data_IF_458276928484
#
_entry.id   IF_458276928484
#
_cell.length_a   1.000
_cell.length_b   1.000
_cell.length_c   1.000
_cell.angle_alpha   90.00
_cell.angle_beta   90.00
_cell.angle_gamma   90.00
#
_symmetry.space_group_name_H-M   'P 1'
#
loop_
_entity.id
_entity.type
_entity.pdbx_description
1 polymer ?
#
# COMPACT_ATOMS: atom_id res chain seq x y z
N UNK A 1 -17.55 22.74 6.15
CA UNK A 1 -16.55 22.35 6.28
C UNK A 1 -15.88 21.99 7.42
N UNK A 2 -15.31 20.69 7.35
CA UNK A 2 -14.11 20.73 9.06
C UNK A 2 -13.39 21.40 9.13
N UNK A 3 -12.70 21.77 10.16
CA UNK A 3 -11.70 22.62 10.47
C UNK A 3 -10.41 21.78 10.23
N UNK A 4 -9.22 22.12 10.42
CA UNK A 4 -8.02 21.58 10.41
C UNK A 4 -7.94 20.09 11.62
N UNK A 5 -8.04 20.92 12.68
CA UNK A 5 -8.43 20.00 14.04
C UNK A 5 -9.52 19.03 14.06
N UNK A 6 -10.20 19.23 13.72
CA UNK A 6 -11.49 18.72 13.66
C UNK A 6 -11.23 17.32 12.77
N UNK A 7 -10.05 17.41 11.58
CA UNK A 7 -9.63 16.74 10.50
C UNK A 7 -8.84 15.39 11.57
N UNK A 8 -7.83 16.16 12.25
CA UNK A 8 -6.86 15.92 12.86
C UNK A 8 -7.50 14.59 14.12
N UNK A 9 -8.36 15.06 14.49
CA UNK A 9 -9.26 14.09 15.18
C UNK A 9 -9.63 12.96 14.72
N UNK A 10 -10.57 13.00 13.57
CA UNK A 10 -11.13 12.09 12.81
C UNK A 10 -9.93 11.25 12.45
N UNK A 11 -8.86 11.39 11.76
CA UNK A 11 -8.19 10.48 11.44
C UNK A 11 -7.41 10.25 12.68
N UNK A 12 -6.91 10.83 14.03
CA UNK A 12 -6.70 9.88 15.05
C UNK A 12 -7.57 8.92 15.63
N UNK A 13 -8.83 8.99 15.69
CA UNK A 13 -9.99 7.90 15.74
C UNK A 13 -10.24 7.03 14.68
N UNK A 14 -9.59 6.76 13.48
CA UNK A 14 -9.54 5.77 12.28
C UNK A 14 -8.44 5.21 12.67
N UNK A 15 -7.38 5.79 12.87
CA UNK A 15 -6.41 4.39 13.31
C UNK A 15 -6.60 3.66 14.53
N UNK A 16 -7.07 4.61 15.97
CA UNK A 16 -7.44 3.72 16.59
C UNK A 16 -8.55 2.86 16.28
N UNK A 17 -9.49 2.98 15.49
CA UNK A 17 -10.68 2.08 15.16
C UNK A 17 -10.14 0.70 14.54
N UNK A 18 -8.98 1.08 13.28
CA UNK A 18 -8.27 0.54 12.52
C UNK A 18 -7.62 -0.26 13.49
N UNK A 19 -6.88 -0.05 14.76
CA UNK A 19 -6.11 -1.05 15.51
C UNK A 19 -6.89 -2.10 16.40
N UNK A 20 -8.25 -1.04 16.42
CA UNK A 20 -9.06 -2.37 17.20
C UNK A 20 -9.61 -3.15 15.89
N UNK A 21 -9.95 -2.65 14.84
CA UNK A 21 -10.43 -3.81 13.57
C UNK A 21 -9.47 -4.93 13.46
N UNK A 22 -8.32 -4.32 13.62
CA UNK A 22 -7.05 -5.78 13.08
C UNK A 22 -6.67 -6.54 14.64
N UNK A 23 -7.14 -5.95 15.00
CA UNK A 23 -7.20 -7.28 16.46
C UNK A 23 -8.65 -8.43 16.37
N UNK A 24 -9.18 -7.84 15.97
CA UNK A 24 -10.54 -8.37 15.46
C UNK A 24 -10.45 -9.44 14.11
N UNK A 25 -9.59 -9.28 13.79
CA UNK A 25 -9.71 -9.76 12.37
C UNK A 25 -10.54 -9.13 10.88
N UNK A 26 -11.09 -7.88 11.62
CA UNK A 26 -11.94 -7.02 10.45
C UNK A 26 -10.83 -6.20 9.72
N UNK A 27 -11.62 -6.20 8.67
CA UNK A 27 -11.04 -4.96 7.64
C UNK A 27 -10.95 -3.15 8.13
N UNK A 28 -10.08 -2.95 8.11
CA UNK A 28 -9.69 -1.60 8.19
C UNK A 28 -10.85 -0.69 7.36
N UNK A 29 -10.60 0.86 7.58
CA UNK A 29 -11.20 1.62 6.94
C UNK A 29 -9.97 2.76 6.60
N UNK A 30 -10.60 3.03 4.92
CA UNK A 30 -9.50 4.02 5.01
C UNK A 30 -10.60 5.30 4.51
N UNK A 31 -9.85 6.81 4.41
CA UNK A 31 -10.39 7.79 4.31
C UNK A 31 -10.02 8.67 3.35
N UNK A 32 -10.88 9.49 2.56
CA UNK A 32 -10.65 10.13 1.77
C UNK A 32 -11.07 11.85 2.12
N UNK A 33 -9.57 12.94 1.83
CA UNK A 33 -9.73 13.92 2.58
C UNK A 33 -10.03 14.59 1.25
N UNK A 34 -11.00 15.35 0.80
CA UNK A 34 -11.23 16.44 -0.17
C UNK A 34 -11.26 17.94 0.32
N UNK A 35 -10.35 18.23 -0.91
CA UNK A 35 -9.98 19.81 -0.39
C UNK A 35 -9.27 20.60 -1.05
N UNK A 36 -9.25 21.73 -1.57
CA UNK A 36 -8.36 22.54 -2.26
C UNK A 36 -7.27 22.57 -2.02
N UNK A 37 -6.42 22.87 -2.99
CA UNK A 37 -4.74 22.77 -2.95
C UNK A 37 -4.30 23.63 -2.08
N UNK A 38 -2.92 23.42 -1.42
CA UNK A 38 -2.36 24.28 -0.86
C UNK A 38 -2.67 24.34 0.69
N UNK A 39 -3.73 23.57 1.13
CA UNK A 39 -4.64 23.90 2.92
C UNK A 39 -4.00 22.73 3.86
N UNK A 40 -2.84 22.52 2.85
CA UNK A 40 -2.00 21.08 4.10
C UNK A 40 -2.57 20.14 4.37
N UNK A 41 -3.17 19.44 3.42
CA UNK A 41 -3.50 18.10 3.71
C UNK A 41 -2.83 16.81 3.94
N UNK A 42 -1.69 17.46 3.13
CA UNK A 42 -0.06 16.09 3.25
C UNK A 42 0.30 16.67 4.57
N UNK A 43 0.46 17.32 5.12
CA UNK A 43 1.23 17.86 5.92
C UNK A 43 0.19 17.53 7.29
N UNK A 44 -1.07 17.73 7.71
CA UNK A 44 -1.83 17.13 9.15
C UNK A 44 -1.61 15.26 8.96
N UNK A 45 -1.81 14.71 7.57
CA UNK A 45 -1.45 13.31 7.84
C UNK A 45 -0.12 12.98 8.23
N UNK A 46 0.62 13.73 7.79
CA UNK A 46 1.95 13.62 8.54
C UNK A 46 2.11 13.93 9.90
N UNK A 47 1.64 14.89 10.33
CA UNK A 47 1.78 14.79 11.39
C UNK A 47 0.92 14.04 12.82
N UNK A 48 -0.17 13.47 12.34
CA UNK A 48 -0.76 12.58 12.93
C UNK A 48 -0.16 11.47 12.78
N UNK A 49 0.20 10.66 11.21
CA UNK A 49 1.27 9.45 11.98
C UNK A 49 2.35 9.94 12.79
N UNK A 50 3.12 11.11 12.90
CA UNK A 50 4.10 11.40 13.81
C UNK A 50 3.92 11.19 15.46
N UNK A 51 2.46 11.80 15.67
CA UNK A 51 1.52 11.50 16.97
C UNK A 51 1.08 10.73 17.23
N UNK A 52 0.95 9.51 16.59
CA UNK A 52 0.89 7.83 16.76
C UNK A 52 1.86 7.08 17.00
N UNK A 53 3.11 7.50 16.45
CA UNK A 53 4.25 6.62 16.50
C UNK A 53 4.35 5.72 15.40
N UNK A 54 4.16 5.84 13.63
CA UNK A 54 3.87 5.32 13.08
C UNK A 54 4.78 6.37 12.03
N UNK A 55 5.69 5.33 10.96
CA UNK A 55 5.97 5.90 9.45
C UNK A 55 5.11 6.47 9.32
N UNK A 56 5.14 7.54 8.00
CA UNK A 56 4.82 8.26 6.82
C UNK A 56 5.54 7.78 5.72
N UNK A 57 4.63 7.19 4.71
CA UNK A 57 5.07 6.90 3.37
C UNK A 57 3.90 7.50 2.78
N UNK A 58 4.54 8.54 1.27
CA UNK A 58 3.19 9.63 0.89
C UNK A 58 3.92 8.90 -0.83
N UNK A 59 2.65 8.91 -1.71
CA UNK A 59 2.86 7.59 -2.87
C UNK A 59 1.65 9.08 -3.91
N UNK A 60 2.31 9.75 -4.83
CA UNK A 60 1.53 10.76 -5.31
C UNK A 60 0.93 10.24 -6.70
N UNK A 61 -0.30 9.64 -6.94
CA UNK A 61 -0.72 8.87 -7.88
C UNK A 61 -0.33 9.45 -9.38
N UNK A 62 -0.68 10.78 -9.09
CA UNK A 62 -1.04 11.50 -10.75
C UNK A 62 0.71 11.59 -11.11
N UNK A 63 1.96 11.41 -10.45
CA UNK A 63 3.01 11.40 -11.02
C UNK A 63 3.87 9.85 -11.28
N UNK A 64 3.06 8.77 -11.09
CA UNK A 64 3.16 6.98 -11.41
C UNK A 64 3.10 7.07 -12.95
N UNK A 65 4.17 6.49 -13.61
CA UNK A 65 3.57 6.39 -14.92
C UNK A 65 3.11 5.18 -14.89
N UNK A 66 3.94 3.71 -14.16
CA UNK A 66 3.94 2.31 -14.53
C UNK A 66 3.15 1.75 -13.39
N UNK A 67 1.93 0.90 -13.10
CA UNK A 67 1.64 0.43 -12.45
C UNK A 67 2.90 -0.90 -11.84
N UNK A 68 3.39 -1.02 -12.08
CA UNK A 68 4.56 -1.75 -11.05
C UNK A 68 5.40 -1.20 -9.76
N UNK A 69 5.33 0.54 -10.37
CA UNK A 69 5.79 1.36 -9.07
C UNK A 69 4.89 1.13 -7.87
N UNK A 70 3.71 1.08 -8.18
CA UNK A 70 2.58 0.78 -7.37
C UNK A 70 2.50 -0.07 -7.01
N UNK A 71 2.24 -1.67 -7.44
CA UNK A 71 2.24 -2.92 -7.30
C UNK A 71 3.15 -3.79 -7.22
N UNK A 72 4.52 -3.04 -7.44
CA UNK A 72 5.28 -4.18 -7.54
C UNK A 72 5.45 -4.69 -9.08
N UNK A 73 6.88 -5.68 -9.07
CA UNK A 73 6.73 -6.26 -10.41
C UNK A 73 6.98 -7.61 -10.24
N UNK A 74 6.27 -8.17 -11.62
CA UNK A 74 5.90 -9.61 -11.57
C UNK A 74 7.86 -10.09 -11.67
N UNK A 75 7.54 -11.12 -10.81
CA UNK A 75 9.21 -12.02 -10.87
C UNK A 75 8.64 -14.01 -10.70
N UNK A 76 9.22 -14.19 -11.60
CA UNK A 76 9.14 -15.81 -11.64
C UNK A 76 9.33 -16.97 -10.71
N UNK A 77 9.01 -16.92 -9.94
CA UNK A 77 9.49 -18.22 -8.59
C UNK A 77 9.20 -19.61 -8.76
N UNK A 78 9.85 -20.64 -8.76
CA UNK A 78 9.88 -21.89 -8.51
C UNK A 78 9.83 -22.66 -7.48
N UNK A 79 8.98 -23.52 -7.41
CA UNK A 79 8.64 -24.38 -6.20
C UNK A 79 9.66 -25.54 -6.04
N UNK A 80 10.67 -25.39 -4.43
CA UNK A 80 11.21 -26.45 -4.32
C UNK A 80 10.85 -27.25 -3.05
N UNK A 81 11.41 -28.15 -2.63
CA UNK A 81 11.82 -28.85 -1.97
C UNK A 81 12.82 -28.68 -1.07
N UNK A 82 13.18 -29.27 0.21
CA UNK A 82 14.30 -29.46 0.67
C UNK A 82 14.96 -30.87 0.79
N UNK A 83 16.15 -30.74 0.88
CA UNK A 83 16.72 -32.97 0.02
C UNK A 83 15.98 -34.04 1.40
N UNK A 84 15.68 -33.40 2.52
CA UNK A 84 14.94 -34.03 3.45
C UNK A 84 13.75 -34.29 3.27
N UNK A 85 12.88 -33.80 2.31
CA UNK A 85 11.23 -33.65 1.67
C UNK A 85 10.37 -32.75 2.84
N UNK A 86 11.60 -32.49 4.24
CA UNK A 86 10.28 -31.39 5.51
C UNK A 86 9.64 -30.38 4.96
N UNK A 87 10.49 -29.66 4.48
CA UNK A 87 9.86 -28.56 3.68
C UNK A 87 9.49 -27.94 2.09
N UNK A 88 8.33 -27.74 2.15
CA UNK A 88 8.53 -26.74 0.58
C UNK A 88 7.69 -25.91 0.57
N UNK A 89 8.95 -24.71 -0.48
CA UNK A 89 8.82 -23.15 -0.53
C UNK A 89 8.75 -23.01 -1.96
N UNK A 90 8.83 -21.57 -2.35
CA UNK A 90 8.95 -21.45 -3.34
C UNK A 90 9.83 -20.16 -3.40
N UNK A 91 11.16 -20.17 -4.35
CA UNK A 91 12.28 -19.41 -4.63
C UNK A 91 12.61 -18.01 -5.72
N UNK A 92 12.71 -17.49 -5.86
CA UNK A 92 12.48 -16.51 -7.22
C UNK A 92 13.64 -16.94 -7.73
N UNK A 93 14.00 -16.65 -9.59
CA UNK A 93 15.03 -17.27 -9.79
C UNK A 93 16.32 -16.48 -9.86
N UNK A 94 16.42 -15.38 -9.21
CA UNK A 94 17.25 -14.28 -8.71
C UNK A 94 17.84 -15.43 -7.52
N UNK A 95 17.31 -15.34 -6.66
CA UNK A 95 17.33 -16.05 -5.02
C UNK A 95 17.95 -17.61 -5.61
N UNK A 96 17.99 -18.13 -6.23
CA UNK A 96 18.04 -19.83 -6.69
C UNK A 96 19.34 -19.40 -7.53
N UNK A 97 19.80 -18.56 -8.47
CA UNK A 97 21.06 -17.90 -8.89
C UNK A 97 22.28 -17.68 -7.77
N UNK A 98 21.47 -17.09 -7.01
CA UNK A 98 22.53 -16.52 -5.74
C UNK A 98 22.72 -17.76 -4.61
N UNK A 99 22.01 -18.06 -4.36
CA UNK A 99 22.13 -19.26 -3.55
C UNK A 99 23.43 -20.91 -4.05
N UNK A 100 23.00 -21.10 -5.47
CA UNK A 100 23.42 -21.72 -6.66
C UNK A 100 22.50 -23.27 -6.34
N UNK A 101 21.41 -23.21 -5.78
CA UNK A 101 20.47 -24.46 -5.45
C UNK A 101 21.21 -25.66 -5.07
N UNK A 102 22.24 -25.42 -4.34
CA UNK A 102 22.90 -26.74 -3.62
C UNK A 102 22.58 -27.39 -3.10
N UNK A 103 21.29 -27.39 -1.80
CA UNK A 103 20.31 -27.83 -1.36
C UNK A 103 18.92 -27.79 -1.45
N UNK A 104 18.37 -27.57 -2.44
CA UNK A 104 17.26 -27.41 -3.39
C UNK A 104 16.64 -28.56 -4.09
N UNK A 105 15.77 -28.91 -3.89
CA UNK A 105 15.32 -29.88 -5.12
C UNK A 105 14.18 -28.78 -5.58
N UNK A 106 13.92 -28.26 -6.82
CA UNK A 106 13.38 -28.27 -7.34
C UNK A 106 11.82 -29.10 -8.15
N UNK A 107 10.91 -28.41 -7.59
CA UNK A 107 9.63 -29.97 -8.33
C UNK A 107 9.01 -29.67 -9.53
N UNK A 108 10.04 -28.71 -10.86
CA UNK A 108 9.16 -28.53 -12.08
C UNK A 108 8.17 -28.03 -11.63
N UNK A 109 7.35 -27.23 -10.54
CA UNK A 109 6.29 -25.84 -10.91
C UNK A 109 7.01 -24.61 -11.12
N UNK A 110 6.55 -23.85 -11.21
CA UNK A 110 6.58 -22.18 -11.31
C UNK A 110 5.09 -21.22 -10.78
N UNK A 111 5.54 -20.24 -10.59
CA UNK A 111 4.16 -19.55 -10.66
C UNK A 111 5.11 -17.88 -10.73
N UNK A 112 4.01 -17.20 -11.42
CA UNK A 112 4.64 -15.65 -11.19
C UNK A 112 4.08 -14.71 -9.85
N UNK A 113 4.85 -14.70 -9.00
CA UNK A 113 4.66 -13.49 -8.00
C UNK A 113 4.88 -11.96 -8.26
N UNK A 114 4.73 -11.21 -7.85
CA UNK A 114 5.62 -9.87 -7.16
C UNK A 114 6.19 -9.46 -6.44
N UNK A 115 6.71 -8.72 -6.23
CA UNK A 115 8.00 -8.10 -5.33
C UNK A 115 7.10 -6.79 -5.23
N UNK A 116 7.36 -6.93 -3.50
CA UNK A 116 6.77 -5.79 -3.16
C UNK A 116 7.50 -4.53 -3.12
N UNK A 117 6.82 -3.37 -3.84
CA UNK A 117 7.65 -2.18 -4.10
C UNK A 117 8.38 -1.61 -3.09
N UNK A 118 9.65 -0.74 -3.56
CA UNK A 118 10.58 -0.33 -2.33
C UNK A 118 9.82 0.37 -0.64
N UNK A 119 8.43 1.13 -1.46
CA UNK A 119 7.64 1.82 -0.35
C UNK A 119 7.08 1.15 0.66
N UNK A 120 6.44 -0.80 0.40
CA UNK A 120 6.15 -1.59 1.56
C UNK A 120 7.35 -1.06 2.61
N UNK A 121 7.03 -1.21 3.82
CA UNK A 121 7.92 -1.89 4.56
C UNK A 121 8.39 -3.20 5.09
N UNK A 122 9.35 -3.16 5.11
CA UNK A 122 10.17 -4.63 5.33
C UNK A 122 10.19 -4.97 6.70
N UNK A 123 10.09 -3.84 7.69
CA UNK A 123 10.31 -3.71 9.24
C UNK A 123 9.88 -4.63 10.20
N UNK A 124 8.58 -4.84 9.80
CA UNK A 124 7.27 -4.82 10.52
C UNK A 124 7.01 -3.13 11.25
N UNK A 125 7.54 -2.22 10.78
CA UNK A 125 6.50 -0.79 11.31
C UNK A 125 5.80 -0.55 11.10
N UNK A 126 5.04 -0.46 11.98
CA UNK A 126 3.30 0.47 11.17
C UNK A 126 3.39 1.93 10.64
N UNK A 127 2.73 2.19 9.30
CA UNK A 127 3.18 3.02 8.50
C UNK A 127 1.40 3.31 8.33
N UNK A 128 1.62 5.03 8.19
CA UNK A 128 0.46 5.96 7.69
C UNK A 128 1.00 6.11 6.36
N UNK A 129 0.13 5.30 5.21
CA UNK A 129 0.15 5.30 3.56
C UNK A 129 -0.51 6.31 3.32
N UNK A 130 -0.05 7.64 2.50
CA UNK A 130 -0.89 8.50 2.47
C UNK A 130 -0.79 8.49 0.34
N UNK A 131 -1.86 8.10 -0.39
CA UNK A 131 -2.05 8.59 -1.92
C UNK A 131 -2.87 9.79 -2.19
N UNK A 132 -1.68 10.53 -2.40
CA UNK A 132 -2.04 11.85 -3.01
C UNK A 132 -2.45 11.67 -4.21
N UNK A 133 -3.70 12.98 -4.62
CA UNK A 133 -3.98 13.42 -5.61
C UNK A 133 -4.85 12.03 -6.57
N UNK A 134 -5.45 11.29 -5.43
CA UNK A 134 -5.95 9.97 -6.06
C UNK A 134 -6.90 10.09 -7.06
N UNK A 135 -7.44 11.21 -7.36
CA UNK A 135 -8.75 11.51 -8.37
C UNK A 135 -8.10 12.09 -9.54
N UNK A 136 -6.98 12.68 -9.92
CA UNK A 136 -5.84 13.05 -10.72
C UNK A 136 -5.16 11.36 -11.44
N UNK A 137 -5.49 10.92 -10.76
CA UNK A 137 -4.35 9.51 -11.11
C UNK A 137 -5.01 8.79 -12.27
N UNK A 138 -4.32 8.50 -13.33
CA UNK A 138 -4.80 7.36 -14.67
C UNK A 138 -5.43 6.12 -13.85
N UNK A 139 -6.39 5.76 -14.71
CA UNK A 139 -7.66 5.28 -14.33
C UNK A 139 -6.99 3.74 -13.73
N UNK A 140 -5.91 3.13 -14.66
CA UNK A 140 -5.41 1.91 -14.39
C UNK A 140 -4.81 2.00 -12.68
N UNK A 141 -4.02 3.08 -12.27
CA UNK A 141 -3.74 2.95 -11.23
C UNK A 141 -4.78 3.36 -10.16
N UNK A 142 -5.73 4.15 -10.35
CA UNK A 142 -7.05 4.07 -9.32
C UNK A 142 -7.31 2.49 -8.94
N UNK A 143 -7.63 1.60 -10.43
CA UNK A 143 -7.99 0.28 -10.29
C UNK A 143 -6.67 -0.42 -9.32
N UNK A 144 -5.91 -0.27 -9.36
CA UNK A 144 -4.93 -1.11 -8.82
C UNK A 144 -4.60 -1.01 -7.36
N UNK A 145 -4.67 0.67 -7.15
CA UNK A 145 -4.56 0.92 -5.54
C UNK A 145 -5.94 0.69 -4.93
N UNK A 146 -6.71 0.37 -5.38
CA UNK A 146 -8.11 0.01 -4.77
C UNK A 146 -7.77 -1.35 -3.93
N UNK A 147 -7.11 -1.83 -4.93
CA UNK A 147 -7.31 -3.61 -4.10
C UNK A 147 -6.16 -3.33 -2.97
N UNK A 148 -5.22 -2.67 -3.15
CA UNK A 148 -4.16 -2.03 -1.74
C UNK A 148 -5.21 -1.87 -0.58
N UNK A 149 -6.73 -0.69 -1.41
CA UNK A 149 -6.98 0.20 -0.37
C UNK A 149 -8.04 -1.15 1.01
N UNK A 150 -8.51 -1.99 -0.14
CA UNK A 150 -9.74 -3.22 0.17
C UNK A 150 -8.75 -3.89 1.36
N UNK A 151 -7.76 -4.75 0.72
CA UNK A 151 -7.50 -5.25 1.24
C UNK A 151 -5.98 -5.47 2.01
N UNK A 152 -5.51 -4.12 2.33
CA UNK A 152 -3.92 -3.99 2.44
C UNK A 152 -3.28 -4.87 1.63
N UNK A 153 -2.99 -5.38 0.68
CA UNK A 153 -2.48 -6.59 -0.51
C UNK A 153 -2.44 -5.96 -1.84
N UNK A 154 -1.64 -6.77 -2.63
CA UNK A 154 -1.29 -6.84 -4.06
C UNK A 154 -0.93 -7.98 -4.37
N UNK A 155 -1.64 -8.95 -4.57
CA UNK A 155 -1.66 -10.34 -5.11
C UNK A 155 -0.72 -11.18 -4.25
N UNK A 156 0.31 -11.36 -4.46
CA UNK A 156 1.31 -11.82 -3.31
C UNK A 156 2.02 -11.53 -2.28
N UNK A 157 1.75 -10.11 -1.93
CA UNK A 157 2.34 -8.98 -0.63
C UNK A 157 1.53 -8.73 0.08
N UNK A 158 1.37 -8.29 1.32
CA UNK A 158 0.69 -7.59 2.48
C UNK A 158 1.39 -6.75 2.79
N UNK A 159 0.84 -5.54 3.28
CA UNK A 159 1.17 -4.28 4.00
C UNK A 159 1.43 -5.25 5.42
N UNK A 160 2.42 -4.33 6.76
CA UNK A 160 2.39 -4.93 7.31
C UNK A 160 1.24 -4.91 8.49
N UNK A 161 1.32 -5.46 9.86
CA UNK A 161 0.13 -4.98 10.75
C UNK A 161 0.69 -3.10 11.30
N UNK A 162 -0.63 -2.61 11.68
CA UNK A 162 -0.92 -1.16 12.03
C UNK A 162 -0.19 -0.36 10.63
N UNK A 163 -0.82 -1.11 9.35
CA UNK A 163 -0.53 -0.25 8.24
C UNK A 163 -2.24 0.87 8.01
N UNK A 164 -2.14 1.89 7.78
CA UNK A 164 -3.11 2.97 8.07
C UNK A 164 -3.10 3.55 6.38
N UNK A 165 -4.26 3.33 5.24
CA UNK A 165 -4.27 4.15 4.14
C UNK A 165 -5.35 4.91 4.26
N UNK A 166 -4.64 6.00 3.85
CA UNK A 166 -5.45 7.85 3.88
C UNK A 166 -5.33 8.16 2.43
N UNK A 167 -6.19 9.21 1.87
CA UNK A 167 -6.04 9.73 0.55
C UNK A 167 -6.65 10.78 0.68
N UNK A 168 -5.74 11.68 -0.76
CA UNK A 168 -6.35 12.96 -0.63
C UNK A 168 -6.88 13.13 -2.26
N UNK A 169 -7.61 14.08 -2.17
CA UNK A 169 -8.11 14.89 -3.50
C UNK A 169 -8.82 16.00 -3.55
N UNK A 170 -8.67 16.81 -4.68
CA UNK A 170 -9.07 17.86 -5.16
C UNK A 170 -10.23 18.38 -5.19
N UNK A 171 -11.12 18.66 -5.64
CA UNK A 171 -12.63 18.97 -5.74
C UNK A 171 -12.63 19.04 -7.39
N UNK A 172 -13.54 18.19 -7.93
CA UNK A 172 -13.64 18.43 -9.09
C UNK A 172 -14.32 19.58 -10.07
N UNK A 173 -14.57 20.55 -9.50
CA UNK A 173 -15.07 22.09 -9.62
C UNK A 173 -13.94 22.55 -9.59
N UNK A 174 -12.62 22.80 -9.20
CA UNK A 174 -11.70 23.57 -8.98
C UNK A 174 -10.91 23.37 -10.70
N UNK A 175 -11.27 24.49 -10.84
CA UNK A 175 -10.80 24.89 -12.74
C UNK A 175 -9.59 25.34 -13.23
N UNK A 176 -9.05 24.52 -12.67
CA UNK A 176 -7.33 24.69 -13.18
C UNK A 176 -6.94 22.98 -13.17
N UNK A 177 -7.86 22.28 -12.96
CA UNK A 177 -7.50 20.54 -13.25
C UNK A 177 -8.34 19.85 -13.66
N UNK A 178 -7.87 18.75 -14.37
CA UNK A 178 -8.93 17.13 -14.87
C UNK A 178 -9.18 16.25 -13.95
N UNK A 179 -10.19 16.42 -13.19
CA UNK A 179 -10.17 15.50 -12.41
C UNK A 179 -10.95 14.39 -12.42
N UNK A 180 -11.04 13.47 -12.09
CA UNK A 180 -11.88 11.96 -12.68
C UNK A 180 -13.27 12.12 -11.36
N UNK A 181 -14.55 12.37 -11.75
CA UNK A 181 -15.37 11.91 -10.35
C UNK A 181 -14.94 10.23 -10.34
N UNK A 182 -15.60 9.88 -9.20
CA UNK A 182 -15.63 9.08 -8.25
C UNK A 182 -17.26 8.38 -8.35
N UNK A 183 -17.99 8.07 -9.47
CA UNK A 183 -19.19 7.78 -9.56
C UNK A 183 -19.21 6.23 -8.37
#
# INVERSE_FOLDING_TARGET
MLKISQVKDVLNHIINNNRFLEKQGKKKNSILIESDAGIGKTAIVEQVAKENGLGFVKINLAQIEQTGELAGWPILEHEYCEKDGADKGWISSKQLEQTGGKDLCLTGRSRTSYAPPSWVPTDGTGVVLLLDDFTRAPQHLMQASMEIIDKGAFISWKLPPDCHIFLTSNPSDSGDYIVTSLD
#
